data_IF_423263173415
#
_entry.id   IF_423263173415
#
_cell.length_a   1.000
_cell.length_b   1.000
_cell.length_c   1.000
_cell.angle_alpha   90.00
_cell.angle_beta   90.00
_cell.angle_gamma   90.00
#
_symmetry.space_group_name_H-M   'P 1'
#
loop_
_entity.id
_entity.type
_entity.pdbx_description
1 polymer ?
#
# COMPACT_ATOMS: atom_id res chain seq x y z
N UNK A 1 -7.41 51.10 28.01
CA UNK A 1 -6.36 50.22 27.80
C UNK A 1 -7.26 48.95 27.73
N UNK A 2 -7.38 48.35 26.32
CA UNK A 2 -7.80 46.94 25.68
C UNK A 2 -6.98 46.27 26.16
N UNK A 3 -6.79 45.26 26.84
CA UNK A 3 -6.21 43.91 27.09
C UNK A 3 -5.90 42.84 25.75
N UNK A 4 -5.49 42.17 25.27
CA UNK A 4 -5.54 41.11 24.07
C UNK A 4 -6.37 40.05 24.76
N UNK A 5 -7.16 39.54 24.52
CA UNK A 5 -7.96 38.22 24.76
C UNK A 5 -6.97 36.77 23.99
N UNK A 6 -6.34 36.37 24.96
CA UNK A 6 -5.64 35.32 24.77
C UNK A 6 -6.79 33.84 24.26
N UNK A 7 -7.37 33.75 23.09
CA UNK A 7 -8.09 32.53 22.97
C UNK A 7 -6.61 31.25 22.73
N UNK A 8 -6.19 30.65 23.38
CA UNK A 8 -4.65 29.95 23.36
C UNK A 8 -6.14 28.43 22.56
N UNK A 9 -5.44 28.28 21.31
CA UNK A 9 -6.08 27.35 21.33
C UNK A 9 -5.16 25.89 21.63
N UNK A 10 -5.54 25.59 22.53
CA UNK A 10 -4.66 24.12 23.64
C UNK A 10 -4.44 23.33 22.27
N UNK A 11 -3.70 23.06 21.57
CA UNK A 11 -3.37 22.44 20.91
C UNK A 11 -3.75 20.78 21.77
N UNK A 12 -4.39 20.14 21.65
CA UNK A 12 -4.33 18.67 22.84
C UNK A 12 -2.92 18.14 22.41
N UNK A 13 -1.69 18.32 23.28
CA UNK A 13 -0.60 17.18 23.08
C UNK A 13 -0.83 15.63 23.54
N UNK A 14 -0.87 14.47 22.53
CA UNK A 14 -0.91 13.75 22.59
C UNK A 14 0.23 13.09 24.41
N UNK A 15 0.19 11.97 25.24
CA UNK A 15 0.97 11.78 26.36
C UNK A 15 2.31 11.36 26.28
N UNK A 16 2.02 10.93 25.00
CA UNK A 16 2.44 9.55 24.53
C UNK A 16 2.87 9.33 22.70
N UNK A 17 4.73 10.04 22.19
CA UNK A 17 5.25 9.72 21.43
C UNK A 17 4.57 8.60 20.30
N UNK A 18 3.41 7.63 20.82
CA UNK A 18 3.26 6.47 19.88
C UNK A 18 2.27 6.67 19.00
N UNK A 19 2.05 6.15 17.77
CA UNK A 19 1.47 6.24 17.02
C UNK A 19 0.44 4.99 16.54
N UNK A 20 -1.06 5.25 16.45
CA UNK A 20 -1.90 3.81 16.18
C UNK A 20 -2.81 4.35 15.05
N UNK A 21 -2.39 3.03 13.99
CA UNK A 21 -3.04 3.24 12.55
C UNK A 21 -4.30 2.42 12.24
N UNK A 22 -5.16 3.63 11.58
CA UNK A 22 -6.26 2.62 11.18
C UNK A 22 -6.72 2.81 9.76
N UNK A 23 -6.61 1.69 9.05
CA UNK A 23 -6.75 1.66 7.81
C UNK A 23 -8.24 1.05 7.51
N UNK A 24 -8.97 1.61 6.47
CA UNK A 24 -10.42 1.17 5.89
C UNK A 24 -9.56 0.80 4.64
N UNK A 25 -9.47 -0.15 4.71
CA UNK A 25 -8.15 -0.85 3.18
C UNK A 25 -8.99 -0.86 2.15
N UNK A 26 -10.43 -1.26 1.51
CA UNK A 26 -11.55 -0.86 0.72
C UNK A 26 -11.70 0.56 0.09
N UNK A 27 -11.77 1.92 1.17
CA UNK A 27 -12.00 2.74 0.87
C UNK A 27 -10.48 3.22 0.19
N UNK A 28 -9.58 3.37 0.51
CA UNK A 28 -7.99 3.28 0.19
C UNK A 28 -7.82 3.15 -1.59
N UNK A 29 -8.06 1.61 -1.13
CA UNK A 29 -8.00 1.07 -2.68
C UNK A 29 -9.53 1.57 -3.93
N UNK A 30 -10.41 2.06 -3.24
CA UNK A 30 -11.47 2.04 -3.93
C UNK A 30 -11.39 3.57 -4.54
N UNK A 31 -11.20 4.55 -3.05
CA UNK A 31 -10.87 5.93 -3.75
C UNK A 31 -9.68 6.70 -4.15
N UNK A 32 -9.13 5.34 -4.34
CA UNK A 32 -7.31 5.61 -4.85
C UNK A 32 -7.41 5.41 -6.34
N UNK A 33 -8.11 4.09 -6.59
CA UNK A 33 -8.20 3.90 -7.97
C UNK A 33 -9.17 5.12 -8.95
N UNK A 34 -10.10 6.05 -8.12
CA UNK A 34 -10.82 7.01 -8.42
C UNK A 34 -10.03 8.28 -8.70
N UNK A 35 -9.30 8.61 -7.25
CA UNK A 35 -8.37 9.82 -7.59
C UNK A 35 -7.38 9.72 -8.75
N UNK A 36 -7.19 8.70 -8.98
CA UNK A 36 -5.75 8.32 -9.50
C UNK A 36 -6.03 7.88 -11.19
N UNK A 37 -7.61 7.71 -11.51
CA UNK A 37 -8.50 7.53 -12.43
C UNK A 37 -7.86 6.28 -13.68
N UNK A 38 -7.73 4.84 -12.33
CA UNK A 38 -7.33 3.60 -12.51
C UNK A 38 -8.26 2.68 -12.37
N UNK A 39 -8.70 1.87 -13.56
CA UNK A 39 -9.54 0.46 -12.48
C UNK A 39 -9.28 0.22 -11.35
N UNK A 40 -10.12 -0.46 -10.70
CA UNK A 40 -9.49 -0.78 -9.65
C UNK A 40 -9.22 -2.00 -9.61
N UNK A 41 -9.15 -2.89 -10.45
CA UNK A 41 -8.50 -4.35 -10.37
C UNK A 41 -7.10 -4.28 -10.54
N UNK A 42 -6.59 -3.14 -11.59
CA UNK A 42 -5.46 -2.97 -11.35
C UNK A 42 -4.63 -2.15 -10.65
N UNK A 43 -5.23 -1.20 -9.56
CA UNK A 43 -4.96 -0.62 -8.61
C UNK A 43 -4.56 -0.92 -7.61
N UNK A 44 -3.25 -1.04 -6.81
CA UNK A 44 -2.87 -1.84 -5.92
C UNK A 44 -2.22 -1.12 -4.85
N UNK A 45 -2.50 -1.28 -3.34
CA UNK A 45 -1.63 -0.94 -2.45
C UNK A 45 -1.22 -1.59 -1.44
N UNK A 46 0.93 -1.10 -1.62
CA UNK A 46 1.68 -2.06 -0.61
C UNK A 46 1.55 -1.71 0.88
N UNK A 47 0.24 -2.21 1.64
CA UNK A 47 0.08 -2.02 2.71
C UNK A 47 1.79 -1.59 3.61
N UNK A 48 2.52 -2.27 3.74
CA UNK A 48 3.70 -2.09 4.21
C UNK A 48 4.31 -0.84 4.27
N UNK A 49 4.75 -0.37 3.07
CA UNK A 49 5.04 0.76 2.34
C UNK A 49 3.93 1.79 2.69
N UNK A 50 2.52 1.96 2.54
CA UNK A 50 1.52 2.82 3.36
C UNK A 50 1.89 2.99 4.40
N UNK A 51 2.07 2.35 5.21
CA UNK A 51 1.92 2.42 6.58
C UNK A 51 3.46 2.85 7.38
N UNK A 52 4.68 2.44 6.48
CA UNK A 52 5.83 3.41 6.65
C UNK A 52 5.85 4.65 6.64
N UNK A 53 4.87 4.80 5.29
CA UNK A 53 4.71 6.56 4.87
C UNK A 53 3.96 7.08 5.61
N UNK A 54 2.50 6.68 6.44
CA UNK A 54 2.00 7.62 7.14
C UNK A 54 2.19 7.54 8.77
N UNK A 55 3.28 6.25 9.29
CA UNK A 55 4.13 6.23 10.36
C UNK A 55 5.21 7.58 10.33
N UNK A 56 5.96 7.62 9.38
CA UNK A 56 6.77 9.02 9.26
C UNK A 56 7.50 8.80 10.24
N UNK A 57 8.56 7.68 10.26
CA UNK A 57 9.56 7.49 11.70
C UNK A 57 8.84 7.02 13.11
N UNK A 58 7.89 7.63 13.21
CA UNK A 58 7.17 7.99 14.73
C UNK A 58 6.97 6.74 15.15
N UNK A 59 6.69 6.49 16.78
CA UNK A 59 7.25 4.51 17.21
C UNK A 59 5.99 4.26 16.69
N UNK A 60 5.45 2.74 16.53
CA UNK A 60 4.30 2.69 16.49
C UNK A 60 3.95 1.65 17.85
N UNK A 61 2.41 2.31 17.87
CA UNK A 61 1.58 1.51 18.79
C UNK A 61 0.80 0.27 18.67
N UNK A 62 0.37 0.35 17.56
CA UNK A 62 -0.53 -1.08 16.57
C UNK A 62 -0.59 -0.43 15.30
N UNK A 63 -0.88 -1.28 14.66
CA UNK A 63 -1.97 -1.19 13.22
C UNK A 63 -3.01 -1.93 12.92
N UNK A 64 -3.99 -1.81 12.56
CA UNK A 64 -5.28 -2.26 12.33
C UNK A 64 -6.05 -1.87 11.13
N UNK A 65 -6.40 -3.19 10.16
CA UNK A 65 -6.39 -2.76 8.88
C UNK A 65 -7.73 -3.63 9.10
N UNK A 66 -8.76 -2.86 8.27
CA UNK A 66 -10.08 -3.81 8.15
C UNK A 66 -10.35 -3.91 6.52
N UNK A 67 -10.35 -4.65 5.92
CA UNK A 67 -10.41 -4.94 4.42
C UNK A 67 -12.05 -5.77 3.81
N UNK A 68 -12.39 -5.85 2.68
CA UNK A 68 -13.17 -6.76 2.12
C UNK A 68 -12.74 -7.78 1.20
N UNK A 69 -13.21 -8.69 1.02
CA UNK A 69 -12.27 -10.00 0.18
C UNK A 69 -13.74 -10.63 -0.92
N UNK A 70 -13.41 -10.62 -1.90
CA UNK A 70 -14.79 -11.06 -3.10
C UNK A 70 -15.50 -12.39 -2.27
N UNK A 71 -16.94 -12.19 -2.52
CA UNK A 71 -17.63 -13.68 -1.98
C UNK A 71 -17.14 -14.83 -2.69
N UNK A 72 -16.82 -14.70 -4.08
CA UNK A 72 -16.53 -15.74 -5.20
C UNK A 72 -15.29 -15.58 -5.43
N UNK A 73 -14.23 -16.13 -4.87
CA UNK A 73 -12.50 -15.35 -5.76
C UNK A 73 -12.20 -16.34 -6.73
N UNK A 74 -12.13 -15.40 -7.83
CA UNK A 74 -10.74 -15.91 -8.74
C UNK A 74 -9.62 -16.29 -7.52
N UNK A 75 -9.01 -17.79 -8.02
CA UNK A 75 -8.05 -17.87 -7.51
C UNK A 75 -6.91 -17.37 -7.66
N UNK A 76 -5.93 -16.94 -7.03
CA UNK A 76 -6.31 -16.35 -6.04
C UNK A 76 -6.48 -14.56 -6.39
N UNK A 77 -7.34 -14.26 -4.93
CA UNK A 77 -7.75 -12.96 -4.94
C UNK A 77 -6.36 -12.39 -4.79
N UNK A 78 -6.81 -10.78 -5.43
CA UNK A 78 -5.80 -9.81 -5.80
C UNK A 78 -4.92 -9.47 -4.90
N UNK A 79 -5.62 -9.14 -3.77
CA UNK A 79 -5.05 -8.72 -2.22
C UNK A 79 -4.77 -10.04 -1.17
N UNK A 80 -4.69 -11.20 -1.33
CA UNK A 80 -4.85 -12.34 -0.25
C UNK A 80 -3.18 -12.24 -0.19
N UNK A 81 -2.20 -11.53 -1.12
CA UNK A 81 -0.54 -11.94 -0.44
C UNK A 81 -0.36 -10.72 0.29
N UNK A 82 -1.23 -9.45 0.16
CA UNK A 82 -0.86 -8.29 0.99
C UNK A 82 -1.15 -8.52 2.39
N UNK A 83 -2.72 -9.25 2.12
CA UNK A 83 -3.17 -9.71 3.39
C UNK A 83 -1.76 -10.55 4.14
N UNK A 84 -1.26 -11.43 4.12
CA UNK A 84 -0.42 -12.82 4.36
C UNK A 84 0.44 -11.68 4.85
N UNK A 85 1.32 -10.47 4.08
CA UNK A 85 2.78 -9.84 4.48
C UNK A 85 2.29 -8.86 5.70
N UNK A 86 0.86 -8.32 5.67
CA UNK A 86 0.59 -7.32 6.73
C UNK A 86 0.38 -8.05 7.81
N UNK A 87 -0.12 -9.81 8.07
CA UNK A 87 -0.29 -10.36 9.26
C UNK A 87 1.23 -10.86 9.73
N UNK A 88 1.82 -11.12 8.87
CA UNK A 88 3.65 -11.28 8.74
C UNK A 88 4.69 -10.24 9.33
N UNK A 89 3.62 -9.16 9.40
CA UNK A 89 4.56 -8.18 10.07
C UNK A 89 4.00 -7.60 11.31
N UNK A 90 3.37 -8.07 11.45
CA UNK A 90 2.30 -8.48 13.20
C UNK A 90 1.48 -7.22 13.24
N UNK A 91 0.43 -6.99 11.79
CA UNK A 91 -0.32 -5.80 11.78
C UNK A 91 -1.75 -6.74 11.97
N UNK A 92 -3.01 -6.09 12.98
CA UNK A 92 -3.96 -6.94 13.18
C UNK A 92 -4.53 -6.67 12.00
N UNK A 93 -5.11 -7.09 10.91
CA UNK A 93 -5.72 -7.84 9.62
C UNK A 93 -7.19 -8.55 10.00
N UNK A 94 -8.34 -7.76 9.70
CA UNK A 94 -9.36 -8.59 9.47
C UNK A 94 -10.23 -8.08 8.34
N UNK A 95 -10.42 -9.44 7.37
CA UNK A 95 -11.07 -9.30 6.16
C UNK A 95 -12.82 -9.61 6.49
N UNK A 96 -13.37 -9.44 5.47
CA UNK A 96 -14.92 -9.63 5.89
C UNK A 96 -15.20 -10.03 4.29
N UNK A 97 -15.95 -10.81 4.05
CA UNK A 97 -16.92 -11.66 2.91
C UNK A 97 -17.80 -10.91 2.39
N UNK A 98 -17.73 -9.99 0.99
CA UNK A 98 -18.99 -8.98 0.85
C UNK A 98 -20.24 -10.19 0.52
N UNK A 99 -20.84 -9.37 0.44
CA UNK A 99 -22.35 -10.09 0.94
C UNK A 99 -22.78 -10.67 -0.86
N UNK A 100 -24.03 -11.33 -0.68
CA UNK A 100 -24.79 -11.99 -2.31
C UNK A 100 -24.63 -11.08 -3.56
N UNK A 101 -25.05 -9.68 -2.97
CA UNK A 101 -24.94 -7.98 -4.03
C UNK A 101 -23.66 -7.82 -4.01
N UNK A 102 -22.87 -8.48 -3.55
CA UNK A 102 -21.10 -7.87 -3.54
C UNK A 102 -20.91 -6.43 -3.00
N UNK A 103 -21.75 -6.54 -1.96
CA UNK A 103 -21.93 -5.24 -0.89
C UNK A 103 -20.61 -5.51 -0.11
N UNK A 104 -19.80 -4.95 0.60
CA UNK A 104 -19.03 -4.53 1.90
C UNK A 104 -20.13 -4.50 3.08
N UNK A 105 -19.64 -5.19 3.81
CA UNK A 105 -20.67 -5.19 5.09
C UNK A 105 -19.61 -5.87 6.42
N UNK A 106 -19.64 -5.15 7.22
CA UNK A 106 -18.88 -5.09 8.70
C UNK A 106 -17.16 -4.80 8.80
N UNK A 107 -16.87 -3.86 7.75
CA UNK A 107 -15.26 -3.49 7.78
C UNK A 107 -15.52 -2.69 8.81
N UNK A 108 -16.43 -0.91 8.85
CA UNK A 108 -16.56 -0.07 9.37
C UNK A 108 -16.76 -0.50 10.88
N UNK A 109 -17.30 -1.23 11.29
CA UNK A 109 -18.33 -1.38 12.59
C UNK A 109 -16.54 -2.28 13.56
N UNK A 110 -16.05 -3.42 12.66
CA UNK A 110 -14.89 -4.02 12.83
C UNK A 110 -13.68 -2.92 13.48
N UNK A 111 -13.63 -2.08 12.57
CA UNK A 111 -12.61 -0.83 12.29
C UNK A 111 -12.91 0.06 13.66
N UNK A 112 -14.34 0.12 13.78
CA UNK A 112 -14.73 1.11 14.98
C UNK A 112 -14.62 0.85 16.35
N UNK A 113 -14.96 -0.41 16.02
CA UNK A 113 -14.63 -1.28 17.86
C UNK A 113 -13.00 -1.04 18.01
N UNK A 114 -12.32 -1.56 16.91
CA UNK A 114 -10.85 -1.86 17.09
C UNK A 114 -10.12 -0.26 17.83
N UNK A 115 -10.88 0.81 16.87
CA UNK A 115 -10.32 2.25 17.69
C UNK A 115 -11.04 2.91 18.87
N UNK A 116 -12.28 2.26 19.28
CA UNK A 116 -12.83 2.65 20.73
C UNK A 116 -12.09 1.10 21.53
N UNK A 117 -11.45 0.54 21.26
CA UNK A 117 -10.45 -0.65 21.61
C UNK A 117 -9.40 0.27 22.68
N UNK A 118 -8.68 0.93 21.73
CA UNK A 118 -7.52 1.75 21.49
C UNK A 118 -7.57 2.83 22.46
N UNK A 119 -8.84 3.17 22.24
CA UNK A 119 -8.80 4.72 22.59
C UNK A 119 -9.24 4.34 24.40
N UNK A 120 -9.66 3.28 24.97
CA UNK A 120 -10.10 3.28 26.07
C UNK A 120 -9.10 2.19 26.97
N UNK A 121 -8.30 1.73 26.09
CA UNK A 121 -7.20 1.01 27.07
C UNK A 121 -5.93 0.74 26.85
N UNK A 122 -5.62 1.96 26.12
CA UNK A 122 -4.08 2.33 26.40
C UNK A 122 -4.16 3.79 26.62
N UNK A 123 -2.81 4.72 26.77
CA UNK A 123 -2.11 5.80 27.18
C UNK A 123 -2.41 6.50 25.46
N UNK A 124 -2.82 7.67 25.98
CA UNK A 124 -3.46 8.78 24.88
C UNK A 124 -1.76 9.05 23.72
N UNK A 125 -1.90 8.35 22.44
CA UNK A 125 -0.76 8.82 21.44
C UNK A 125 -1.79 9.52 20.57
N UNK A 126 -1.36 9.43 19.21
CA UNK A 126 -1.60 9.65 18.04
C UNK A 126 -2.54 8.82 17.32
N UNK A 127 -3.77 8.97 17.10
CA UNK A 127 -4.72 7.79 16.39
C UNK A 127 -4.56 8.43 14.96
N UNK A 128 -4.01 7.66 13.88
CA UNK A 128 -3.73 7.85 12.75
C UNK A 128 -5.07 6.94 11.73
N UNK A 129 -6.52 7.76 11.25
CA UNK A 129 -7.38 7.39 10.66
C UNK A 129 -6.97 7.13 9.11
N UNK A 130 -6.64 5.99 8.73
CA UNK A 130 -7.01 6.57 7.19
C UNK A 130 -8.23 5.66 6.37
N UNK A 131 -9.23 6.82 6.04
CA UNK A 131 -10.44 6.88 5.21
C UNK A 131 -10.71 8.11 4.95
N UNK A 132 -11.93 8.56 4.04
CA UNK A 132 -12.70 9.33 3.92
C UNK A 132 -13.97 9.11 4.47
N UNK A 133 -14.26 7.96 5.00
CA UNK A 133 -15.84 7.44 5.30
C UNK A 133 -15.99 8.65 6.66
N UNK A 134 -17.19 9.27 6.12
CA UNK A 134 -17.77 9.93 7.62
C UNK A 134 -18.04 8.99 8.79
N UNK A 135 -18.66 7.66 9.01
CA UNK A 135 -19.07 6.73 9.63
C UNK A 135 -18.34 6.62 11.13
N UNK A 136 -16.85 6.84 11.24
CA UNK A 136 -15.97 6.94 11.94
C UNK A 136 -15.77 8.50 12.84
N UNK A 137 -16.80 9.49 12.62
CA UNK A 137 -16.80 10.54 13.01
C UNK A 137 -16.99 10.09 14.91
N UNK A 138 -17.86 9.19 14.95
CA UNK A 138 -18.17 8.83 16.27
C UNK A 138 -17.15 8.36 17.19
N UNK A 139 -16.12 7.54 16.39
CA UNK A 139 -14.61 7.00 17.71
C UNK A 139 -13.70 8.17 17.51
N UNK A 140 -13.87 9.04 16.38
CA UNK A 140 -12.81 9.78 16.28
C UNK A 140 -12.88 11.29 17.12
N UNK A 141 -14.61 11.29 17.66
CA UNK A 141 -14.82 12.93 18.66
C UNK A 141 -14.52 12.09 20.10
N UNK A 142 -14.75 10.61 20.43
CA UNK A 142 -14.34 9.98 21.64
C UNK A 142 -12.86 10.11 21.83
N UNK A 143 -12.02 10.23 20.70
CA UNK A 143 -10.66 9.68 20.82
C UNK A 143 -9.90 11.69 21.02
N UNK A 144 -10.49 12.56 20.74
CA UNK A 144 -10.40 14.10 21.17
C UNK A 144 -10.92 13.94 22.69
N UNK A 145 -11.91 13.78 23.43
CA UNK A 145 -12.54 13.83 24.54
C UNK A 145 -11.66 13.06 25.80
N UNK A 146 -10.73 11.66 25.21
CA UNK A 146 -9.71 11.58 25.99
C UNK A 146 -8.78 11.51 25.39
N UNK A 147 -8.32 12.84 25.17
CA UNK A 147 -6.73 13.65 24.87
C UNK A 147 -6.06 12.63 24.15
N UNK A 148 -6.70 12.58 22.58
CA UNK A 148 -5.84 11.68 21.37
C UNK A 148 -5.60 12.69 21.02
N UNK A 149 -4.11 12.61 19.92
CA UNK A 149 -3.73 13.44 18.99
C UNK A 149 -4.85 12.52 17.59
N UNK A 150 -5.41 13.26 16.50
CA UNK A 150 -5.80 12.77 15.72
C UNK A 150 -5.36 13.18 14.81
N UNK A 151 -5.04 12.10 13.25
CA UNK A 151 -4.60 12.67 11.90
C UNK A 151 -5.48 12.14 11.03
N UNK A 152 -6.11 12.33 10.08
CA UNK A 152 -6.97 11.98 9.07
C UNK A 152 -6.34 11.79 7.76
N UNK A 153 -5.50 10.93 7.05
CA UNK A 153 -5.24 10.29 5.94
C UNK A 153 -6.40 10.22 4.76
N UNK A 154 -6.68 11.14 4.08
CA UNK A 154 -7.55 10.60 2.24
C UNK A 154 -7.08 10.82 1.15
N UNK A 155 -8.10 10.40 0.34
CA UNK A 155 -7.79 10.92 -0.54
C UNK A 155 -8.72 11.76 -1.14
N UNK A 156 -8.62 13.15 -1.41
CA UNK A 156 -9.15 13.98 -1.55
C UNK A 156 -10.83 14.01 -2.39
N UNK A 157 -10.85 12.99 -2.84
CA UNK A 157 -12.02 12.93 -3.60
C UNK A 157 -13.21 12.37 -2.74
N UNK A 158 -12.21 11.19 -1.86
CA UNK A 158 -13.34 10.72 -1.11
C UNK A 158 -13.81 11.22 0.35
N UNK A 159 -13.12 12.36 0.73
CA UNK A 159 -12.86 12.92 2.03
C UNK A 159 -14.40 13.70 2.26
N UNK A 160 -14.85 12.91 3.52
CA UNK A 160 -15.85 13.60 4.07
C UNK A 160 -15.96 15.27 4.64
N UNK A 161 -16.73 15.82 4.56
CA UNK A 161 -16.82 17.49 4.70
C UNK A 161 -16.50 17.71 6.25
N UNK A 162 -16.81 16.88 7.15
CA UNK A 162 -16.51 16.63 8.77
C UNK A 162 -15.14 16.67 9.26
N UNK A 163 -14.56 15.53 8.21
CA UNK A 163 -13.23 15.40 8.33
C UNK A 163 -12.20 16.95 8.44
N UNK A 164 -12.76 17.64 7.37
CA UNK A 164 -12.05 18.82 7.22
C UNK A 164 -11.50 19.83 8.44
N UNK A 165 -12.68 19.15 9.75
CA UNK A 165 -12.05 20.13 10.63
C UNK A 165 -10.60 19.29 11.72
N UNK A 166 -10.36 18.01 11.13
CA UNK A 166 -9.06 17.76 11.97
C UNK A 166 -8.20 18.13 11.05
N UNK A 167 -6.84 17.82 11.94
CA UNK A 167 -5.35 17.72 10.99
C UNK A 167 -5.84 16.18 9.80
N UNK A 168 -5.27 16.95 8.75
CA UNK A 168 -5.32 16.05 7.32
C UNK A 168 -4.57 16.16 6.67
N UNK A 169 -4.30 15.10 6.38
CA UNK A 169 -2.91 14.55 5.02
C UNK A 169 -3.70 13.86 4.09
N UNK A 170 -2.99 14.51 2.48
CA UNK A 170 -3.72 13.94 1.53
C UNK A 170 -2.94 12.87 0.94
N UNK A 171 -3.36 11.70 0.61
CA UNK A 171 -3.36 10.67 0.16
C UNK A 171 -2.30 10.46 -1.19
N UNK A 172 -2.72 11.24 -2.19
CA UNK A 172 -2.76 12.02 -3.26
C UNK A 172 -1.30 12.83 -3.05
N UNK A 173 -0.75 13.08 -2.26
CA UNK A 173 0.75 13.69 -2.19
C UNK A 173 1.72 12.84 -2.03
N UNK A 174 1.29 11.35 -1.54
CA UNK A 174 2.38 10.53 -0.65
C UNK A 174 2.12 8.91 -1.18
N UNK A 175 1.10 8.85 -2.63
CA UNK A 175 0.51 7.89 -3.40
C UNK A 175 1.80 7.55 -3.76
N UNK A 176 2.87 7.74 -4.73
CA UNK A 176 3.87 7.16 -5.02
C UNK A 176 5.07 6.30 -4.04
N UNK A 177 4.80 6.63 -3.47
CA UNK A 177 5.65 5.43 -2.36
C UNK A 177 4.96 4.09 -1.97
N UNK A 178 3.32 4.24 -2.20
CA UNK A 178 2.97 2.93 -1.90
C UNK A 178 2.28 2.38 -2.76
N UNK A 179 1.32 3.29 -3.63
CA UNK A 179 0.64 2.75 -4.60
C UNK A 179 1.42 2.51 -6.08
N UNK A 180 0.66 1.31 -6.41
CA UNK A 180 1.24 0.60 -7.70
C UNK A 180 0.40 -0.04 -8.76
N UNK A 181 0.48 -0.22 -9.55
CA UNK A 181 -0.42 -0.51 -10.66
C UNK A 181 -0.03 -1.56 -11.35
N UNK A 182 -0.91 -2.29 -11.45
CA UNK A 182 -0.09 -4.08 -12.35
C UNK A 182 -1.57 -4.85 -13.31
N UNK A 183 -0.55 -4.55 -15.02
CA UNK A 183 -1.61 -4.37 -16.22
C UNK A 183 -0.66 -5.49 -17.50
N UNK A 184 -1.26 -6.45 -17.97
CA UNK A 184 -0.74 -7.25 -19.20
C UNK A 184 -0.33 -5.47 -20.08
N UNK A 185 -1.46 -4.64 -20.27
CA UNK A 185 -1.07 -3.81 -20.81
C UNK A 185 -1.02 -2.44 -20.49
N UNK A 186 -0.34 -1.21 -20.32
CA UNK A 186 -0.78 -0.09 -20.18
C UNK A 186 -1.84 0.33 -20.36
N UNK A 187 -2.69 1.54 -20.00
CA UNK A 187 -3.83 2.26 -20.55
C UNK A 187 -3.46 3.70 -21.71
N UNK A 188 -2.39 3.51 -21.45
CA UNK A 188 -1.28 4.99 -22.60
C UNK A 188 -0.38 4.21 -23.22
N UNK A 189 -0.03 5.13 -24.13
CA UNK A 189 1.00 4.84 -25.03
C UNK A 189 2.45 5.10 -23.53
N UNK A 190 2.77 3.60 -23.48
CA UNK A 190 4.16 3.74 -22.04
C UNK A 190 5.54 3.09 -23.06
N UNK A 191 6.89 3.53 -22.82
CA UNK A 191 8.09 2.85 -23.07
C UNK A 191 7.65 1.56 -22.03
N UNK A 192 8.40 0.67 -22.73
CA UNK A 192 8.75 -0.69 -21.56
C UNK A 192 10.05 -1.53 -22.11
N UNK A 193 9.82 -1.54 -20.22
CA UNK A 193 11.93 -2.05 -19.88
C UNK A 193 10.81 -3.68 -19.48
N UNK A 194 11.59 -5.09 -20.38
CA UNK A 194 11.64 -5.82 -19.81
C UNK A 194 12.51 -6.56 -19.14
N UNK A 195 12.96 -6.77 -17.63
CA UNK A 195 13.86 -7.44 -16.85
C UNK A 195 13.10 -9.34 -16.60
N UNK A 196 14.53 -9.27 -16.91
CA UNK A 196 14.28 -11.19 -16.51
C UNK A 196 15.25 -11.32 -15.42
N UNK A 197 15.65 -12.14 -14.87
CA UNK A 197 16.70 -12.72 -13.78
C UNK A 197 15.63 -13.28 -12.38
N UNK A 198 16.61 -13.59 -11.28
CA UNK A 198 16.30 -14.16 -9.82
C UNK A 198 16.53 -12.56 -8.83
N UNK A 199 15.08 -11.88 -9.13
CA UNK A 199 15.30 -10.97 -8.26
C UNK A 199 14.15 -10.98 -6.86
N UNK A 200 13.43 -12.05 -6.96
CA UNK A 200 12.36 -12.47 -5.88
C UNK A 200 13.33 -13.05 -5.02
N UNK A 201 13.60 -12.74 -3.55
CA UNK A 201 14.35 -12.89 -2.46
C UNK A 201 13.74 -14.00 -1.96
N UNK A 202 12.42 -13.47 -1.83
CA UNK A 202 11.20 -14.05 -0.67
C UNK A 202 9.87 -13.79 -1.26
N UNK A 203 8.54 -14.57 -1.34
CA UNK A 203 7.21 -13.82 -1.43
C UNK A 203 6.92 -12.65 -0.78
N UNK A 204 7.72 -12.67 0.48
CA UNK A 204 7.36 -11.59 1.50
C UNK A 204 7.74 -10.25 0.65
N UNK A 205 8.69 -10.08 -0.03
CA UNK A 205 9.21 -8.88 -0.73
C UNK A 205 8.88 -9.14 -2.47
N UNK A 206 8.45 -10.32 -2.77
CA UNK A 206 8.30 -10.18 -4.15
C UNK A 206 8.03 -9.06 -5.29
N UNK A 207 7.18 -7.53 -4.98
CA UNK A 207 7.16 -6.33 -5.57
C UNK A 207 8.90 -5.25 -5.27
N UNK A 208 9.15 -6.10 -3.98
CA UNK A 208 10.28 -4.69 -3.05
C UNK A 208 11.07 -4.27 -4.74
N UNK A 209 12.17 -5.16 -4.96
CA UNK A 209 13.04 -4.78 -5.92
C UNK A 209 12.68 -3.76 -6.76
N UNK A 210 11.43 -4.14 -7.42
CA UNK A 210 10.84 -3.13 -8.64
C UNK A 210 10.23 -1.90 -8.08
N UNK A 211 9.33 -1.98 -6.61
CA UNK A 211 8.75 -0.68 -6.20
C UNK A 211 10.13 0.11 -5.63
N UNK A 212 11.31 -0.11 -4.88
CA UNK A 212 12.53 0.66 -4.88
C UNK A 212 12.84 1.15 -5.88
N UNK A 213 12.95 0.94 -7.22
CA UNK A 213 13.45 1.60 -8.42
C UNK A 213 12.49 2.89 -8.36
N UNK A 214 10.84 2.57 -8.62
CA UNK A 214 10.35 3.47 -8.85
C UNK A 214 9.64 4.50 -7.90
N UNK A 215 9.90 4.22 -6.59
CA UNK A 215 10.24 4.66 -5.17
C UNK A 215 11.86 6.28 -4.69
N UNK A 216 12.02 5.71 -5.63
CA UNK A 216 13.25 5.95 -5.32
C UNK A 216 13.81 7.34 -6.11
N UNK A 217 12.73 7.21 -7.01
CA UNK A 217 12.65 8.20 -8.62
C UNK A 217 11.38 9.13 -8.27
N UNK A 218 10.15 8.69 -7.39
CA UNK A 218 9.32 9.45 -6.83
C UNK A 218 8.29 9.39 -8.37
N UNK A 219 8.53 8.21 -9.00
CA UNK A 219 7.42 7.52 -10.05
C UNK A 219 6.33 6.80 -9.71
N UNK A 220 4.95 6.98 -10.19
CA UNK A 220 4.54 5.83 -10.18
C UNK A 220 4.50 4.53 -10.50
N UNK A 221 4.78 3.55 -9.44
CA UNK A 221 5.21 2.15 -9.97
C UNK A 221 4.30 1.65 -10.87
N UNK A 222 4.52 1.31 -12.20
CA UNK A 222 3.59 0.49 -13.06
C UNK A 222 4.62 -0.95 -13.65
N UNK A 223 3.69 -1.89 -13.56
CA UNK A 223 4.44 -3.26 -14.22
C UNK A 223 3.24 -4.13 -14.15
N UNK A 224 4.02 -4.68 -14.63
CA UNK A 224 3.35 -6.70 -14.73
C UNK A 224 4.54 -7.91 -15.10
N UNK A 225 4.12 -9.07 -14.19
CA UNK A 225 4.57 -10.33 -13.93
C UNK A 225 4.22 -11.33 -15.23
N UNK A 226 5.17 -11.32 -16.53
CA UNK A 226 4.67 -12.26 -17.16
C UNK A 226 5.12 -13.52 -16.26
N UNK A 227 5.95 -13.68 -15.70
CA UNK A 227 6.08 -15.11 -14.95
C UNK A 227 6.84 -14.98 -13.34
N UNK A 228 7.84 -16.16 -12.87
CA UNK A 228 8.42 -15.99 -11.72
C UNK A 228 9.28 -15.12 -11.78
N UNK A 229 10.22 -14.61 -12.62
CA UNK A 229 11.27 -14.40 -13.08
C UNK A 229 11.53 -13.00 -13.59
N UNK A 230 10.16 -13.16 -15.08
CA UNK A 230 10.22 -12.26 -15.98
C UNK A 230 9.04 -11.24 -15.65
N UNK A 231 9.43 -9.76 -15.67
CA UNK A 231 8.23 -8.39 -15.54
C UNK A 231 8.59 -7.46 -16.55
N UNK A 232 7.54 -6.78 -16.98
CA UNK A 232 7.75 -5.36 -18.14
C UNK A 232 7.19 -4.48 -16.60
N UNK A 233 7.99 -3.47 -16.99
CA UNK A 233 7.91 -2.24 -16.10
C UNK A 233 7.69 -1.23 -17.40
N UNK A 234 6.90 -0.38 -16.92
CA UNK A 234 6.41 0.90 -17.23
C UNK A 234 6.52 2.17 -17.16
N UNK A 235 7.15 3.07 -18.24
CA UNK A 235 7.55 4.51 -18.03
C UNK A 235 7.11 5.53 -19.37
N UNK A 236 7.03 6.69 -18.30
CA UNK A 236 6.29 7.64 -19.61
C UNK A 236 6.89 8.36 -20.41
N UNK A 237 8.37 8.55 -20.74
CA UNK A 237 9.27 8.41 -21.04
C UNK A 237 10.66 8.29 -21.55
N UNK A 238 11.24 8.26 -22.88
CA UNK A 238 12.33 7.24 -23.22
C UNK A 238 13.79 7.47 -22.49
N UNK A 239 13.74 8.32 -21.36
CA UNK A 239 14.60 8.44 -20.39
C UNK A 239 14.57 8.07 -19.03
N UNK A 240 13.44 8.27 -18.73
CA UNK A 240 12.61 6.88 -17.53
C UNK A 240 13.05 5.66 -17.86
N UNK A 241 13.24 5.11 -19.08
CA UNK A 241 13.66 4.16 -19.79
C UNK A 241 14.88 3.53 -19.75
N UNK A 242 15.28 4.77 -20.10
CA UNK A 242 17.30 4.57 -20.34
C UNK A 242 17.50 4.66 -18.69
N UNK A 243 17.04 5.42 -17.71
CA UNK A 243 17.76 5.27 -16.39
C UNK A 243 17.22 3.94 -15.77
N UNK A 244 16.07 3.15 -15.45
CA UNK A 244 15.49 2.20 -15.37
C UNK A 244 16.52 0.93 -16.08
N UNK A 245 16.69 1.27 -17.07
CA UNK A 245 17.93 0.19 -18.04
C UNK A 245 19.26 -0.16 -17.00
N UNK A 246 19.87 1.34 -16.91
CA UNK A 246 21.27 1.58 -16.84
C UNK A 246 21.05 1.13 -15.10
N UNK A 247 19.93 1.02 -14.11
CA UNK A 247 20.00 0.96 -12.90
C UNK A 247 19.67 -0.58 -12.79
N UNK A 248 18.74 -1.30 -13.24
CA UNK A 248 18.52 -2.89 -13.24
C UNK A 248 20.07 -3.33 -13.86
N UNK A 249 20.91 -3.06 -14.61
CA UNK A 249 22.12 -3.40 -15.38
C UNK A 249 23.57 -3.51 -14.03
N UNK A 250 23.09 -2.28 -13.27
CA UNK A 250 23.63 -2.01 -12.14
C UNK A 250 23.68 -2.93 -10.55
N UNK A 251 22.63 -3.85 -10.71
CA UNK A 251 22.15 -4.24 -9.34
C UNK A 251 22.78 -5.98 -9.84
N UNK A 252 23.64 -6.51 -8.72
CA UNK A 252 24.10 -7.49 -8.76
C UNK A 252 23.25 -8.63 -8.64
N UNK A 253 22.08 -8.85 -9.27
CA UNK A 253 21.35 -9.64 -9.14
C UNK A 253 21.45 -11.41 -10.13
N UNK A 254 21.37 -12.12 -10.07
CA UNK A 254 21.71 -13.46 -10.40
C UNK A 254 20.90 -13.58 -11.89
N UNK A 255 21.65 -13.93 -13.00
CA UNK A 255 20.81 -13.84 -14.36
C UNK A 255 20.28 -12.45 -14.98
N UNK A 256 20.58 -11.69 -14.37
CA UNK A 256 19.57 -10.34 -14.62
C UNK A 256 20.11 -10.02 -16.29
N UNK A 257 19.08 -9.74 -16.65
CA UNK A 257 18.91 -9.50 -18.67
C UNK A 257 17.62 -8.21 -18.33
N UNK A 258 17.94 -7.26 -19.20
CA UNK A 258 17.30 -5.74 -19.25
C UNK A 258 17.21 -6.03 -21.21
N UNK A 259 16.15 -5.94 -21.40
CA UNK A 259 15.76 -5.47 -23.00
C UNK A 259 14.84 -4.58 -22.30
N UNK A 260 14.73 -3.38 -23.51
CA UNK A 260 14.36 -2.06 -23.96
C UNK A 260 13.71 -2.62 -25.11
N UNK A 261 11.91 -2.71 -24.82
CA UNK A 261 11.34 -3.04 -25.56
C UNK A 261 10.67 -1.51 -26.62
N UNK A 262 10.79 -0.11 -26.30
CA UNK A 262 10.64 0.80 -26.82
C UNK A 262 9.05 0.69 -26.56
N UNK A 263 8.57 2.02 -27.62
CA UNK A 263 6.98 2.61 -26.93
C UNK A 263 6.23 1.77 -27.80
N UNK A 264 5.47 1.67 -26.96
CA UNK A 264 3.56 1.29 -27.78
C UNK A 264 4.07 -0.36 -28.60
N UNK A 265 4.67 -1.59 -27.50
CA UNK A 265 4.53 -2.74 -28.11
C UNK A 265 3.69 -3.50 -28.42
N UNK A 266 3.53 -3.50 -29.74
CA UNK A 266 2.72 -4.06 -30.11
C UNK A 266 1.92 -5.72 -29.97
N UNK A 267 0.68 -6.15 -29.75
CA UNK A 267 0.66 -7.59 -29.07
C UNK A 267 1.66 -8.57 -29.33
N UNK A 268 2.57 -8.62 -30.68
CA UNK A 268 2.83 -9.81 -31.16
C UNK A 268 4.78 -9.98 -30.00
N UNK A 269 5.19 -9.06 -29.50
CA UNK A 269 5.86 -9.08 -28.61
C UNK A 269 6.01 -9.02 -27.52
N UNK A 270 4.29 -8.96 -26.76
CA UNK A 270 3.81 -9.18 -25.17
C UNK A 270 3.47 -10.46 -25.29
N UNK A 271 3.19 -11.36 -24.58
CA UNK A 271 2.46 -12.31 -23.94
C UNK A 271 1.12 -12.61 -25.20
N UNK A 272 0.93 -13.32 -25.78
CA UNK A 272 -0.21 -13.77 -26.25
C UNK A 272 -1.29 -13.88 -25.10
N UNK A 273 -2.89 -13.79 -25.39
CA UNK A 273 -4.12 -14.49 -24.68
C UNK A 273 -3.86 -15.93 -24.45
N UNK A 274 -2.85 -16.94 -25.62
CA UNK A 274 -3.17 -18.04 -25.53
C UNK A 274 -2.49 -18.60 -24.37
N UNK A 275 -3.44 -19.37 -23.69
CA UNK A 275 -3.27 -20.49 -22.95
C UNK A 275 -2.12 -20.35 -21.34
N UNK A 276 -2.29 -18.95 -20.63
CA UNK A 276 -2.82 -19.10 -19.33
C UNK A 276 -2.25 -20.15 -18.56
N UNK A 277 -0.99 -20.62 -18.31
CA UNK A 277 -0.52 -20.89 -17.51
C UNK A 277 -0.30 -20.03 -16.37
N UNK A 278 -1.70 -19.89 -15.78
CA UNK A 278 -1.90 -18.96 -15.00
C UNK A 278 -0.83 -18.60 -13.79
N UNK A 279 0.28 -17.58 -13.61
CA UNK A 279 0.78 -17.51 -12.41
C UNK A 279 0.04 -17.07 -11.51
N UNK A 280 -1.52 -16.58 -12.25
CA UNK A 280 -1.99 -15.47 -11.66
C UNK A 280 -3.63 -16.34 -11.31
N UNK A 281 -3.31 -17.55 -11.49
CA UNK A 281 -4.50 -18.60 -11.07
C UNK A 281 -3.86 -19.89 -10.63
N UNK A 282 -2.81 -19.66 -10.43
CA UNK A 282 -1.89 -20.46 -9.47
C UNK A 282 -2.81 -20.68 -7.81
N UNK A 283 -3.03 -21.49 -7.29
CA UNK A 283 -3.42 -21.40 -5.76
C UNK A 283 -1.99 -20.55 -5.13
N UNK A 284 -2.18 -20.24 -4.04
CA UNK A 284 -1.36 -19.40 -3.12
C UNK A 284 -0.95 -20.36 -2.64
N UNK A 285 -0.75 -22.01 -2.49
CA UNK A 285 0.04 -23.09 -1.76
C UNK A 285 1.12 -23.36 -3.36
N UNK A 286 0.89 -23.10 -4.74
CA UNK A 286 1.60 -23.29 -5.84
C UNK A 286 2.33 -22.04 -5.65
N UNK A 287 2.14 -20.80 -5.42
CA UNK A 287 3.07 -19.26 -5.75
C UNK A 287 3.91 -19.99 -4.69
N UNK A 288 3.93 -19.98 -3.64
CA UNK A 288 4.76 -20.47 -2.06
C UNK A 288 5.57 -21.76 -2.45
N UNK A 289 5.37 -22.61 -2.98
CA UNK A 289 5.84 -23.86 -2.96
C UNK A 289 7.22 -23.41 -4.55
N UNK A 290 6.92 -22.35 -5.74
CA UNK A 290 7.58 -22.21 -6.68
C UNK A 290 8.42 -20.82 -5.92
N UNK A 291 8.11 -20.16 -5.52
CA UNK A 291 9.04 -19.63 -4.68
C UNK A 291 10.03 -19.72 -3.41
N UNK A 292 11.49 -19.34 -3.35
CA UNK A 292 12.46 -19.92 -2.56
C UNK A 292 12.13 -19.80 -0.82
N UNK A 293 11.76 -21.53 -0.58
CA UNK A 293 11.30 -21.09 0.50
C UNK A 293 12.29 -21.11 2.00
N UNK A 294 12.62 -20.54 2.87
CA UNK A 294 13.98 -20.10 3.69
C UNK A 294 14.45 -21.03 4.11
N UNK A 295 16.06 -21.47 3.94
CA UNK A 295 16.60 -22.13 4.93
C UNK A 295 17.57 -21.17 5.18
N UNK A 296 17.86 -20.58 6.68
CA UNK A 296 18.59 -20.28 7.33
C UNK A 296 18.16 -18.51 7.61
N UNK A 297 18.71 -18.21 8.81
CA UNK A 297 18.70 -16.69 9.23
C UNK A 297 18.99 -16.20 8.71
N UNK A 298 18.02 -14.81 8.22
CA UNK A 298 18.43 -13.17 7.66
C UNK A 298 18.29 -12.47 8.59
N UNK A 299 19.46 -11.47 9.35
CA UNK A 299 19.61 -10.04 9.25
C UNK A 299 19.03 -9.50 8.30
N UNK A 300 18.11 -8.27 8.33
CA UNK A 300 17.43 -7.34 7.89
C UNK A 300 16.39 -6.67 8.26
N UNK A 301 15.38 -7.76 8.99
CA UNK A 301 14.23 -7.07 9.87
C UNK A 301 14.56 -6.74 10.56
N UNK A 302 15.90 -6.34 11.28
CA UNK A 302 15.99 -5.15 12.94
C UNK A 302 16.30 -3.22 12.38
N UNK A 303 16.79 -3.60 10.74
CA UNK A 303 17.38 -2.17 10.41
C UNK A 303 16.21 -1.25 9.58
N UNK A 304 15.03 -1.81 9.46
CA UNK A 304 14.28 -1.24 8.62
C UNK A 304 12.98 -0.82 10.15
N UNK A 305 12.94 -1.62 11.23
CA UNK A 305 11.98 -1.38 12.17
C UNK A 305 12.83 -0.58 13.24
N UNK A 306 14.16 -0.53 13.62
CA UNK A 306 14.78 0.29 14.37
C UNK A 306 15.68 1.33 13.64
N UNK A 307 15.27 2.54 13.37
CA UNK A 307 15.71 4.21 13.21
C UNK A 307 17.07 4.00 13.04
N UNK A 308 17.47 3.28 11.73
CA UNK A 308 18.42 3.20 11.03
C UNK A 308 19.05 4.48 9.74
N UNK A 309 19.37 5.54 10.69
CA UNK A 309 19.26 7.21 10.08
C UNK A 309 20.40 6.70 8.41
N UNK A 310 19.76 7.02 7.63
CA UNK A 310 20.34 7.16 6.46
C UNK A 310 21.08 8.46 6.25
N UNK A 311 22.39 8.82 6.51
CA UNK A 311 23.25 10.17 6.38
C UNK A 311 23.56 10.00 4.59
#
# INVERSE_FOLDING_TARGET
MSGPTAHENLFLVATSDLVYIFIDYSNVVHEGSRELSFPNESFNVDINRLVTTVRNERKLGGVFIAGSTPQIASTPPKDELSWKRAEDLGFNVKTFPRNASNKEKGVDVDLACNIMEVILTKTPGTLILITGDSDFSTPINKAKEKKWGVEIWSWPKGMAKNFKSFPHVSLRDHYRFFAYVTRTYPLKSKYVLKISGDIIKSWKWRNEPIMEYYFTRNLLCQFYWINGTTAHLYFDSKNQLQDASNWWLSKDYPNMLVEELGKDIKNDKMPHEGNHTNTQDKKFSEIVVDLPQQTAKEPLVNQLFNGGSLK
#
